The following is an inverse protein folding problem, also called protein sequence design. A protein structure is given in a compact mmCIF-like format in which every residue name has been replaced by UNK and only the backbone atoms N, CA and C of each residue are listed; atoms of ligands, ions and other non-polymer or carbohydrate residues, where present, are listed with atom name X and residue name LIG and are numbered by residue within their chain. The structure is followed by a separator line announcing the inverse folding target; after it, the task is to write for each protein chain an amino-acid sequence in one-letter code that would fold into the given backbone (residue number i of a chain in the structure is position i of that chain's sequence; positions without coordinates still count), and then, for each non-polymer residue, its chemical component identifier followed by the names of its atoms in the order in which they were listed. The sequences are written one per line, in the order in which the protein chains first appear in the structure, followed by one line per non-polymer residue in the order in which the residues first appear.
data_IF_774334943180
#
_entry.id   IF_774334943180
#
_cell.length_a   1.000
_cell.length_b   1.000
_cell.length_c   1.000
_cell.angle_alpha   90.00
_cell.angle_beta   90.00
_cell.angle_gamma   90.00
#
_symmetry.space_group_name_H-M   'P 1'
#
loop_
_entity.id
_entity.type
_entity.pdbx_description
1 polymer ?
#
# COMPACT_ATOMS: atom_id res chain seq x y z
N UNK A 1 -35.86 14.86 17.07
CA UNK A 1 -34.81 16.08 15.93
C UNK A 1 -33.18 15.08 16.27
N UNK A 2 -32.82 14.62 14.62
CA UNK A 2 -31.28 14.23 13.96
C UNK A 2 -30.53 13.94 15.10
N UNK A 3 -30.76 12.59 15.45
CA UNK A 3 -29.68 11.50 15.48
C UNK A 3 -29.15 10.81 13.96
N UNK A 4 -28.51 11.93 13.56
CA UNK A 4 -27.93 11.89 12.29
C UNK A 4 -26.36 12.06 12.49
N UNK A 5 -25.91 11.02 13.61
CA UNK A 5 -24.38 11.05 13.37
C UNK A 5 -24.28 8.88 12.73
N UNK A 6 -24.71 9.46 11.51
CA UNK A 6 -24.42 8.10 10.52
C UNK A 6 -23.14 8.22 10.89
N UNK A 7 -23.11 6.92 11.21
CA UNK A 7 -21.87 5.59 10.98
C UNK A 7 -21.25 6.45 8.94
N UNK A 8 -20.37 7.03 9.23
CA UNK A 8 -19.58 7.12 8.09
C UNK A 8 -19.19 5.52 7.90
N UNK A 9 -20.14 4.68 7.20
CA UNK A 9 -19.45 3.89 6.16
C UNK A 9 -18.33 3.87 5.87
N UNK A 10 -17.16 3.40 6.54
CA UNK A 10 -15.81 3.57 5.99
C UNK A 10 -16.14 3.51 4.45
N UNK A 11 -15.96 3.92 3.51
CA UNK A 11 -15.92 3.43 2.15
C UNK A 11 -14.88 3.05 1.92
N UNK A 12 -14.87 1.75 0.95
CA UNK A 12 -14.29 0.90 0.45
C UNK A 12 -13.05 1.76 -0.19
N UNK A 13 -11.92 1.70 0.09
CA UNK A 13 -10.05 2.37 -0.13
C UNK A 13 -10.05 1.78 -1.60
N UNK A 14 -10.30 1.03 -1.54
CA UNK A 14 -10.28 -0.16 -2.82
C UNK A 14 -11.63 -0.57 -3.78
N UNK A 15 -11.45 0.04 -5.01
CA UNK A 15 -12.47 -0.81 -5.93
C UNK A 15 -11.37 -1.79 -7.05
N UNK A 16 -12.18 -2.17 -7.49
CA UNK A 16 -11.92 -3.45 -8.80
C UNK A 16 -12.51 -3.17 -10.03
N UNK A 17 -12.14 -2.75 -10.79
CA UNK A 17 -12.64 -2.72 -12.36
C UNK A 17 -11.99 -3.86 -13.62
N UNK A 18 -13.11 -4.14 -14.50
CA UNK A 18 -13.17 -5.27 -14.72
C UNK A 18 -11.86 -4.39 -16.30
N UNK A 19 -11.02 -4.48 -16.88
CA UNK A 19 -10.34 -4.07 -18.18
C UNK A 19 -10.52 -4.85 -19.50
N UNK A 20 -10.84 -4.63 -20.75
CA UNK A 20 -10.86 -4.84 -21.46
C UNK A 20 -9.51 -4.18 -22.57
N UNK A 21 -8.56 -4.56 -22.87
CA UNK A 21 -7.59 -4.18 -23.99
C UNK A 21 -6.68 -5.24 -24.39
N UNK A 22 -6.02 -4.44 -24.93
CA UNK A 22 -5.02 -5.63 -25.81
C UNK A 22 -4.37 -6.76 -25.02
N UNK A 23 -4.15 -6.77 -23.63
CA UNK A 23 -3.70 -7.86 -22.80
C UNK A 23 -4.83 -8.70 -22.66
N UNK A 24 -6.14 -8.40 -23.19
CA UNK A 24 -7.42 -9.31 -23.22
C UNK A 24 -7.60 -9.08 -21.68
N UNK A 25 -8.77 -9.51 -21.00
CA UNK A 25 -10.12 -9.40 -20.16
C UNK A 25 -9.35 -9.80 -18.72
N UNK A 26 -8.98 -8.36 -17.90
CA UNK A 26 -8.18 -8.44 -16.67
C UNK A 26 -8.98 -7.97 -15.42
N UNK A 27 -8.17 -7.67 -14.38
CA UNK A 27 -9.14 -6.50 -13.39
C UNK A 27 -8.15 -6.21 -12.59
N UNK A 28 -8.13 -5.03 -12.59
CA UNK A 28 -7.21 -3.84 -11.72
C UNK A 28 -7.43 -3.37 -10.51
N UNK A 29 -7.38 -3.51 -9.53
CA UNK A 29 -7.00 -2.81 -8.18
C UNK A 29 -6.93 -1.65 -7.83
N UNK A 30 -7.42 -0.48 -8.05
CA UNK A 30 -7.14 0.88 -7.24
C UNK A 30 -7.57 1.93 -6.45
N UNK A 31 -7.17 2.80 -6.15
CA UNK A 31 -7.95 3.88 -5.02
C UNK A 31 -8.75 4.46 -5.71
N UNK A 32 -9.40 4.79 -7.00
CA UNK A 32 -9.81 5.59 -7.64
C UNK A 32 -11.22 5.16 -7.41
N UNK A 33 -11.90 6.27 -6.90
CA UNK A 33 -13.85 6.03 -7.14
C UNK A 33 -14.68 6.13 -8.67
N UNK A 34 -15.35 5.56 -8.52
CA UNK A 34 -15.91 5.04 -9.68
C UNK A 34 -16.64 5.85 -10.57
N UNK A 35 -17.12 7.20 -9.96
CA UNK A 35 -17.58 8.23 -10.63
C UNK A 35 -16.09 9.18 -11.52
N UNK A 36 -14.99 8.98 -10.74
CA UNK A 36 -14.18 9.33 -11.19
C UNK A 36 -13.15 8.77 -12.62
N UNK A 37 -13.19 7.66 -12.04
CA UNK A 37 -12.93 6.37 -13.11
C UNK A 37 -13.63 6.38 -14.58
N UNK A 38 -15.25 6.46 -14.60
CA UNK A 38 -15.94 6.85 -15.27
C UNK A 38 -16.08 7.51 -16.52
N UNK A 39 -15.24 9.18 -15.67
CA UNK A 39 -15.17 10.37 -16.07
C UNK A 39 -14.06 10.73 -17.26
N UNK A 40 -12.81 10.30 -16.60
CA UNK A 40 -11.26 10.37 -17.23
C UNK A 40 -10.28 8.92 -17.46
N UNK A 41 -11.14 7.84 -16.93
CA UNK A 41 -10.22 6.64 -17.30
C UNK A 41 -9.40 6.38 -15.49
N UNK A 42 -9.20 5.69 -15.52
CA UNK A 42 -8.22 4.95 -14.37
C UNK A 42 -6.58 5.86 -14.35
N UNK A 43 -6.65 6.25 -13.36
CA UNK A 43 -4.86 7.11 -13.51
C UNK A 43 -4.06 5.48 -13.10
N UNK A 44 -2.91 5.36 -13.68
CA UNK A 44 -2.01 4.33 -13.57
C UNK A 44 -1.12 4.28 -12.39
N UNK A 45 -1.51 5.59 -11.38
CA UNK A 45 -0.53 5.53 -10.04
C UNK A 45 -1.57 5.50 -9.26
N UNK A 46 -2.76 5.17 -9.43
CA UNK A 46 -4.17 4.82 -8.31
C UNK A 46 -4.03 3.03 -8.49
N UNK A 47 -3.80 2.70 -9.09
CA UNK A 47 -3.65 1.37 -9.40
C UNK A 47 -2.86 0.61 -8.85
N UNK A 48 -3.38 -0.38 -7.77
CA UNK A 48 -1.93 -1.29 -6.67
C UNK A 48 -1.26 -2.24 -8.05
N UNK A 49 -2.76 -2.85 -8.65
CA UNK A 49 -2.14 -4.04 -9.47
C UNK A 49 -2.79 -4.42 -10.11
N UNK A 50 -2.79 -5.66 -11.18
CA UNK A 50 -3.99 -6.39 -12.12
C UNK A 50 -3.46 -7.43 -11.49
N UNK A 51 -4.48 -8.57 -11.96
CA UNK A 51 -4.79 -10.08 -12.05
C UNK A 51 -5.94 -10.42 -12.97
N UNK A 52 -5.55 -11.79 -13.22
CA UNK A 52 -6.74 -12.56 -13.78
C UNK A 52 -7.59 -13.39 -12.99
N UNK A 53 -8.51 -13.23 -13.04
CA UNK A 53 -9.65 -14.14 -12.19
C UNK A 53 -9.57 -15.61 -12.30
N UNK A 54 -9.85 -16.49 -11.50
CA UNK A 54 -10.67 -17.53 -11.44
C UNK A 54 -11.29 -18.18 -12.42
N UNK A 55 -11.58 -19.57 -13.07
CA UNK A 55 -12.82 -20.00 -13.70
C UNK A 55 -13.64 -19.33 -13.23
N UNK A 56 -13.64 -19.10 -11.60
CA UNK A 56 -15.19 -18.75 -11.33
C UNK A 56 -15.47 -17.11 -11.23
N UNK A 57 -14.47 -16.87 -11.63
CA UNK A 57 -14.41 -14.98 -11.54
C UNK A 57 -14.05 -14.63 -10.18
N UNK A 58 -13.23 -15.71 -9.51
CA UNK A 58 -12.81 -14.53 -8.15
C UNK A 58 -11.87 -14.23 -8.12
N UNK A 59 -10.82 -13.30 -7.70
CA UNK A 59 -9.72 -12.86 -6.96
C UNK A 59 -8.48 -14.38 -7.34
N UNK A 60 -7.51 -13.93 -7.87
CA UNK A 60 -6.75 -14.92 -8.47
C UNK A 60 -5.29 -14.32 -7.52
N UNK A 61 -4.97 -14.75 -6.43
CA UNK A 61 -3.56 -14.13 -5.44
C UNK A 61 -2.31 -14.70 -6.66
N UNK A 62 -2.01 -15.85 -7.17
CA UNK A 62 -1.15 -16.36 -7.88
C UNK A 62 -0.93 -15.87 -9.42
N UNK A 63 -1.95 -14.57 -9.79
CA UNK A 63 -2.25 -13.89 -11.08
C UNK A 63 -2.24 -12.43 -10.64
N UNK A 64 -1.42 -12.26 -9.48
CA UNK A 64 -1.51 -10.68 -9.64
C UNK A 64 -0.59 -10.66 -9.61
N UNK A 65 -0.18 -9.17 -10.45
CA UNK A 65 0.98 -8.60 -10.80
C UNK A 65 0.61 -7.15 -10.36
N UNK A 66 1.77 -6.40 -9.20
CA UNK A 66 1.78 -5.43 -8.99
C UNK A 66 2.10 -4.29 -9.62
N UNK A 67 1.54 -2.98 -9.88
CA UNK A 67 2.00 -1.90 -10.66
C UNK A 67 3.34 -1.57 -10.13
N UNK A 68 4.25 -1.26 -11.20
CA UNK A 68 5.53 -0.42 -10.72
C UNK A 68 5.09 1.03 -10.47
N UNK A 69 4.34 1.85 -11.12
CA UNK A 69 4.07 2.86 -10.23
C UNK A 69 3.45 2.97 -8.96
N UNK A 70 2.89 2.12 -8.82
CA UNK A 70 2.17 1.55 -7.06
C UNK A 70 3.53 1.90 -6.23
N UNK A 71 4.60 1.00 -6.57
CA UNK A 71 5.71 0.40 -5.87
C UNK A 71 6.66 2.27 -5.79
N UNK A 72 6.65 3.02 -6.70
CA UNK A 72 7.37 4.53 -6.60
C UNK A 72 6.16 5.07 -5.83
N UNK A 73 5.32 5.36 -5.88
CA UNK A 73 4.38 5.92 -5.17
C UNK A 73 4.36 5.53 -3.60
N UNK A 74 4.41 4.59 -3.42
CA UNK A 74 4.38 3.58 -1.78
C UNK A 74 5.94 3.91 -1.92
N UNK A 75 6.84 4.09 -2.54
CA UNK A 75 8.16 4.79 -1.75
C UNK A 75 8.62 6.05 -1.52
N UNK A 76 7.71 6.93 -2.46
CA UNK A 76 8.14 8.00 -1.85
C UNK A 76 6.98 8.48 -0.45
N UNK A 77 5.54 7.92 -0.55
CA UNK A 77 5.22 7.77 0.57
C UNK A 77 5.75 7.87 2.25
N UNK A 78 6.90 6.35 1.97
CA UNK A 78 7.27 6.28 3.15
C UNK A 78 8.25 7.38 3.07
N UNK A 79 9.42 7.71 2.03
CA UNK A 79 9.98 8.05 2.36
C UNK A 79 9.73 9.89 2.67
N UNK A 80 8.66 10.64 2.81
CA UNK A 80 7.93 11.81 2.94
C UNK A 80 6.91 11.58 3.80
N UNK A 81 6.52 11.00 4.29
CA UNK A 81 5.54 10.67 5.44
C UNK A 81 5.64 9.76 6.46
N UNK A 82 6.00 8.29 6.17
CA UNK A 82 6.35 7.66 7.07
C UNK A 82 7.47 7.87 7.85
N UNK A 83 8.92 8.48 7.21
CA UNK A 83 9.61 8.62 7.88
C UNK A 83 10.17 9.79 8.94
N UNK A 84 8.97 10.70 8.96
CA UNK A 84 8.63 11.56 9.92
C UNK A 84 8.20 10.14 11.30
N UNK A 85 7.39 9.79 11.60
CA UNK A 85 6.76 8.75 12.72
C UNK A 85 8.02 9.28 13.71
N UNK A 86 7.55 9.54 14.77
CA UNK A 86 8.30 9.76 15.98
C UNK A 86 8.46 8.55 16.18
N UNK A 87 7.83 7.10 16.30
CA UNK A 87 8.07 5.89 16.62
C UNK A 87 8.95 5.40 15.86
N UNK A 88 8.49 5.26 14.38
CA UNK A 88 9.69 4.82 13.96
C UNK A 88 11.41 5.34 14.11
N UNK A 89 11.45 6.93 14.71
CA UNK A 89 12.93 7.30 15.05
C UNK A 89 13.01 6.74 16.33
N UNK A 90 12.30 6.26 17.30
CA UNK A 90 12.58 5.76 17.99
C UNK A 90 13.19 4.34 18.51
N UNK A 91 12.12 3.17 17.72
CA UNK A 91 12.83 2.39 17.08
C UNK A 91 14.10 1.95 16.40
N UNK A 92 14.54 3.10 15.15
CA UNK A 92 15.70 3.36 14.48
C UNK A 92 16.75 2.87 15.67
N UNK A 93 16.30 3.80 16.95
CA UNK A 93 17.63 3.80 17.93
C UNK A 93 18.47 2.29 17.80
N UNK A 94 17.21 1.21 18.21
CA UNK A 94 17.66 0.09 18.65
C UNK A 94 18.14 -0.82 17.52
N UNK A 95 18.24 -0.24 16.28
CA UNK A 95 19.36 -0.91 14.70
C UNK A 95 19.94 0.10 14.65
N UNK A 96 20.82 0.76 15.04
CA UNK A 96 21.74 1.84 14.79
C UNK A 96 23.06 0.97 14.08
N UNK A 97 23.26 1.12 13.07
CA UNK A 97 23.79 1.29 11.70
C UNK A 97 23.74 -0.03 10.98
N UNK A 98 22.32 -0.40 11.29
CA UNK A 98 21.50 -1.27 10.28
C UNK A 98 20.10 -1.18 9.27
N UNK A 99 19.53 -2.15 9.13
CA UNK A 99 18.13 -1.56 8.64
C UNK A 99 17.11 -1.97 9.69
N UNK A 100 16.04 -0.42 9.39
CA UNK A 100 14.72 -0.42 10.07
C UNK A 100 13.53 -1.16 9.02
N UNK A 101 12.98 -2.34 9.46
CA UNK A 101 12.10 -3.01 8.78
C UNK A 101 11.06 -2.75 9.15
N UNK A 102 10.59 -2.17 7.90
CA UNK A 102 8.94 -1.91 7.83
C UNK A 102 7.86 -3.21 7.84
N UNK A 103 7.46 -3.51 9.17
CA UNK A 103 6.17 -4.45 9.16
C UNK A 103 5.06 -4.22 7.96
N UNK A 104 4.31 -4.82 7.77
CA UNK A 104 3.20 -4.98 7.17
C UNK A 104 1.90 -4.87 8.57
N UNK A 105 1.11 -3.35 8.61
CA UNK A 105 0.18 -3.65 9.78
C UNK A 105 -0.60 -4.90 9.97
N UNK A 106 -1.01 -5.41 8.80
CA UNK A 106 -1.66 -6.60 9.30
C UNK A 106 -1.00 -7.40 10.47
N UNK A 107 0.04 -7.33 10.30
CA UNK A 107 1.01 -8.48 10.93
C UNK A 107 0.93 -7.69 12.78
N UNK A 108 0.20 -7.10 13.24
CA UNK A 108 0.49 -6.28 14.08
C UNK A 108 0.13 -7.06 15.25
N UNK A 109 -1.12 -7.71 15.42
CA UNK A 109 -1.77 -8.52 16.16
C UNK A 109 -0.87 -10.07 16.37
N UNK A 110 -0.27 -10.65 15.38
CA UNK A 110 0.07 -11.63 14.86
C UNK A 110 1.15 -12.47 15.98
N UNK A 111 1.00 -13.14 17.08
CA UNK A 111 1.99 -13.77 17.94
C UNK A 111 2.75 -13.97 16.97
N UNK A 112 3.57 -13.76 15.95
CA UNK A 112 4.97 -14.05 15.23
C UNK A 112 5.71 -13.99 15.85
N UNK A 113 6.85 -15.47 16.00
CA UNK A 113 8.14 -15.45 16.60
C UNK A 113 9.27 -15.18 15.91
N UNK A 114 8.65 -15.09 14.37
CA UNK A 114 9.70 -14.07 13.06
C UNK A 114 8.90 -13.64 12.38
N UNK A 115 8.88 -12.47 11.51
CA UNK A 115 8.24 -11.79 10.56
C UNK A 115 8.76 -12.80 9.52
N UNK A 116 7.92 -12.79 8.99
CA UNK A 116 8.23 -13.67 6.94
C UNK A 116 8.69 -12.20 6.00
N UNK A 117 9.43 -12.61 5.69
CA UNK A 117 10.15 -11.50 4.67
C UNK A 117 8.78 -11.63 3.47
N UNK A 118 7.58 -12.18 3.38
CA UNK A 118 6.60 -11.66 3.00
C UNK A 118 5.57 -10.82 3.19
N UNK A 119 5.91 -10.56 4.72
CA UNK A 119 4.72 -9.31 5.63
C UNK A 119 6.00 -7.96 5.66
N UNK A 120 7.33 -8.15 5.52
CA UNK A 120 8.12 -6.92 5.54
C UNK A 120 7.97 -6.09 4.29
N UNK A 121 7.34 -5.11 4.64
CA UNK A 121 7.18 -4.11 3.03
C UNK A 121 7.97 -3.31 2.81
N UNK A 122 9.51 -3.24 3.38
CA UNK A 122 10.44 -2.69 2.77
C UNK A 122 11.13 -2.66 4.24
N UNK A 123 12.52 -1.72 3.74
CA UNK A 123 13.50 -1.04 5.49
C UNK A 123 14.04 -0.13 4.94
N UNK A 124 14.46 0.83 5.83
CA UNK A 124 14.98 2.08 5.67
C UNK A 124 16.53 1.72 6.35
N UNK A 125 17.80 2.62 5.80
CA UNK A 125 19.21 2.61 6.32
C UNK A 125 19.11 3.69 7.61
N UNK A 126 19.91 3.14 8.30
CA UNK A 126 20.01 3.81 9.62
C UNK A 126 21.41 3.92 10.04
N UNK A 127 21.80 4.86 10.15
CA UNK A 127 22.99 5.30 10.65
C UNK A 127 23.89 5.30 12.03
N UNK A 128 24.98 4.83 12.26
CA UNK A 128 25.76 4.84 13.59
C UNK A 128 25.41 5.64 14.48
N UNK A 129 24.58 6.14 14.67
CA UNK A 129 23.99 7.05 15.59
C UNK A 129 22.41 6.96 15.48
N UNK A 130 21.78 5.81 15.09
CA UNK A 130 20.29 5.35 15.28
C UNK A 130 19.36 6.46 14.64
N UNK A 131 19.84 7.03 13.45
CA UNK A 131 18.88 8.52 12.66
C UNK A 131 18.69 7.53 11.42
N UNK A 132 17.28 7.58 10.89
CA UNK A 132 17.12 6.81 9.73
C UNK A 132 17.47 7.93 8.57
N UNK A 133 18.44 7.23 7.76
CA UNK A 133 18.69 7.95 6.38
C UNK A 133 17.77 8.67 5.70
N UNK A 134 17.57 9.83 5.10
CA UNK A 134 16.54 10.54 4.11
C UNK A 134 16.53 9.69 3.04
N UNK A 135 15.01 9.70 2.31
CA UNK A 135 15.17 9.17 0.79
C UNK A 135 15.70 7.21 0.86
N UNK A 136 15.77 6.53 1.79
CA UNK A 136 16.73 5.60 1.74
C UNK A 136 15.59 4.38 2.05
N UNK A 137 14.43 4.87 1.92
CA UNK A 137 13.32 3.30 1.66
C UNK A 137 13.60 2.57 0.42
N UNK A 138 13.78 1.44 0.82
CA UNK A 138 13.99 0.33 -0.46
C UNK A 138 12.72 -0.56 -0.11
N UNK A 139 12.05 -0.37 -1.15
CA UNK A 139 10.90 -1.80 -0.80
C UNK A 139 11.47 -3.15 -1.51
N UNK A 140 10.79 -3.79 -0.16
CA UNK A 140 10.55 -5.46 -0.95
C UNK A 140 9.74 -5.73 -1.52
N UNK A 141 10.25 -6.27 -2.95
CA UNK A 141 9.61 -7.17 -3.93
C UNK A 141 9.15 -8.96 -3.37
N UNK A 142 9.71 -9.02 -2.47
CA UNK A 142 8.79 -10.53 -1.96
C UNK A 142 7.45 -10.25 -0.87
N UNK A 143 7.02 -9.24 -0.59
CA UNK A 143 6.05 -8.31 0.03
C UNK A 143 4.63 -8.84 -0.65
N UNK A 144 3.91 -9.46 -0.11
CA UNK A 144 2.39 -10.22 -0.70
C UNK A 144 1.67 -9.40 -0.22
N UNK A 145 1.09 -8.20 -1.24
CA UNK A 145 -0.49 -7.60 -0.67
C UNK A 145 -1.60 -7.96 -0.95
N UNK A 146 -1.96 -9.75 -1.12
CA UNK A 146 -2.62 -10.30 -0.60
C UNK A 146 -2.51 -11.23 -0.29
N UNK A 147 -2.41 -11.72 0.69
CA UNK A 147 -2.29 -13.56 1.52
C UNK A 147 -3.37 -14.00 2.14
N UNK A 148 -3.50 -14.74 1.51
CA UNK A 148 -4.79 -15.78 1.77
C UNK A 148 -4.98 -16.08 3.51
N UNK A 149 -4.05 -16.43 4.03
CA UNK A 149 -3.78 -16.27 5.89
C UNK A 149 -4.43 -15.07 6.49
N UNK A 150 -3.47 -14.16 5.89
CA UNK A 150 -3.39 -12.56 6.47
C UNK A 150 -4.66 -11.69 6.04
N UNK A 151 -5.00 -11.60 4.97
CA UNK A 151 -6.01 -10.50 4.31
C UNK A 151 -5.01 -10.28 3.48
N UNK A 152 -5.55 -8.73 3.38
CA UNK A 152 -5.30 -7.71 2.27
C UNK A 152 -3.89 -6.68 3.45
N UNK A 153 -2.82 -6.35 2.86
CA UNK A 153 -2.22 -5.48 2.95
C UNK A 153 -2.77 -4.23 4.19
N UNK A 154 -2.08 -3.95 5.42
CA UNK A 154 -2.97 -3.00 6.19
C UNK A 154 -2.42 -1.53 5.60
N UNK A 155 -1.10 -1.52 4.91
CA UNK A 155 -1.21 0.02 3.90
C UNK A 155 -2.45 0.30 3.02
N UNK A 156 -2.84 -0.77 2.64
CA UNK A 156 -3.96 -0.54 1.53
C UNK A 156 -4.82 -0.03 2.03
N UNK A 157 -5.48 -0.01 3.60
CA UNK A 157 -6.56 0.55 4.43
C UNK A 157 -6.29 1.90 5.20
N UNK A 158 -4.65 2.04 5.03
CA UNK A 158 -4.46 3.84 5.54
C UNK A 158 -4.96 4.94 4.54
N UNK A 159 -6.15 5.42 5.59
CA UNK A 159 -6.40 6.78 4.97
C UNK A 159 -5.43 8.05 4.50
N UNK A 160 -4.25 7.79 5.51
CA UNK A 160 -3.37 8.90 5.37
C UNK A 160 -2.46 8.23 3.62
N UNK A 161 -2.70 6.81 3.26
CA UNK A 161 -1.89 6.83 2.22
C UNK A 161 -2.81 6.94 0.93
N UNK A 162 -4.00 6.53 1.06
CA UNK A 162 -4.99 6.99 0.15
C UNK A 162 -5.01 8.88 -0.05
N UNK A 163 -5.25 9.57 0.76
CA UNK A 163 -4.90 10.92 1.03
C UNK A 163 -3.75 11.32 -0.01
N UNK A 164 -3.00 10.72 0.00
CA UNK A 164 -1.83 10.88 -0.10
C UNK A 164 -1.21 10.65 -2.22
N UNK A 165 -1.72 9.44 -2.56
CA UNK A 165 -1.75 9.35 -3.58
C UNK A 165 -3.13 9.75 -4.77
N UNK A 166 -3.77 10.71 -4.08
CA UNK A 166 -4.45 11.49 -4.65
C UNK A 166 -4.12 13.11 -4.33
N UNK A 167 -3.45 13.53 -3.36
CA UNK A 167 -2.89 14.79 -3.09
C UNK A 167 -2.04 14.84 -3.90
N UNK A 168 -0.85 13.96 -4.33
CA UNK A 168 -0.10 14.83 -5.40
C UNK A 168 -0.63 14.95 -6.28
N UNK A 169 -1.63 15.25 -6.81
CA UNK A 169 -2.48 15.98 -8.01
C UNK A 169 -2.38 17.22 -7.27
N UNK A 170 -2.49 17.79 -6.30
CA UNK A 170 -2.62 19.27 -5.84
C UNK A 170 -2.00 19.97 -5.78
N UNK A 171 -0.42 19.84 -5.69
CA UNK A 171 0.81 20.12 -6.01
C UNK A 171 1.90 20.30 -7.24
N UNK A 172 1.29 19.64 -8.29
CA UNK A 172 1.84 19.71 -9.62
C UNK A 172 0.99 20.65 -10.86
N UNK A 173 1.66 22.27 -10.14
CA UNK A 173 0.79 22.86 -11.51
C UNK A 173 2.40 23.88 -12.01
#
# INVERSE_FOLDING_TARGET
MTDTAKEKEKLPLLMVYELDDTSGRHHVICFQDPVLAGSVGVDVRTIVGRYFPTGEGRFDPATFQFNTGFVLTLTDFMNQVVIEDPWLHQEAKHVAGGKLEVIDPRCVSAELIEIPMTEIVGWFAVDEAGKILRDSFLYNHNHVWFEPKFGTSGLLSLRTFYDFVHGTHKNRK
#
